data_IF_698596513990
#
_entry.id   IF_698596513990
#
_cell.length_a   1.000
_cell.length_b   1.000
_cell.length_c   1.000
_cell.angle_alpha   90.00
_cell.angle_beta   90.00
_cell.angle_gamma   90.00
#
_symmetry.space_group_name_H-M   'P 1'
#
loop_
_entity.id
_entity.type
_entity.pdbx_description
1 polymer ?
#
# COMPACT_ATOMS: atom_id res chain seq x y z
N UNK A 1 -10.58 24.77 -18.45
CA UNK A 1 -9.70 24.01 -18.71
C UNK A 1 -8.95 22.99 -17.59
N UNK A 2 -9.49 21.81 -17.48
CA UNK A 2 -9.12 20.91 -15.97
C UNK A 2 -7.85 19.87 -16.88
N UNK A 3 -6.36 19.97 -16.81
CA UNK A 3 -5.66 19.27 -17.11
C UNK A 3 -5.57 17.87 -16.32
N UNK A 4 -5.10 17.02 -17.01
CA UNK A 4 -4.96 15.61 -16.30
C UNK A 4 -3.59 15.70 -15.63
N UNK A 5 -3.07 15.15 -14.40
CA UNK A 5 -1.96 15.59 -14.19
C UNK A 5 -0.89 14.01 -14.85
N UNK A 6 0.15 14.94 -15.64
CA UNK A 6 1.20 13.98 -16.25
C UNK A 6 2.61 13.76 -14.95
N UNK A 7 2.50 12.61 -14.46
CA UNK A 7 3.84 12.43 -13.33
C UNK A 7 5.27 12.08 -14.18
N UNK A 8 5.99 12.44 -14.43
CA UNK A 8 7.44 12.18 -15.28
C UNK A 8 8.15 11.31 -14.37
N UNK A 9 8.84 10.13 -15.01
CA UNK A 9 8.96 9.18 -14.34
C UNK A 9 10.60 9.25 -13.89
N UNK A 10 11.10 11.03 -13.81
CA UNK A 10 12.14 11.15 -13.62
C UNK A 10 12.22 11.78 -11.91
N UNK A 11 10.89 11.82 -11.53
CA UNK A 11 10.42 12.36 -10.63
C UNK A 11 10.55 11.30 -9.25
N UNK A 12 11.54 12.36 -8.39
CA UNK A 12 11.96 11.36 -6.79
C UNK A 12 11.18 11.40 -5.71
N UNK A 13 10.90 10.33 -5.36
CA UNK A 13 10.06 10.60 -3.54
C UNK A 13 11.46 10.54 -2.27
N UNK A 14 10.67 11.41 -2.01
CA UNK A 14 11.85 11.49 -0.25
C UNK A 14 11.16 11.67 1.15
N UNK A 15 11.29 11.06 2.20
CA UNK A 15 10.91 11.23 3.09
C UNK A 15 12.28 12.15 3.91
N UNK A 16 11.56 13.05 4.65
CA UNK A 16 12.53 13.93 5.57
C UNK A 16 12.27 13.84 6.98
N UNK A 17 12.80 13.97 7.44
CA UNK A 17 12.61 13.59 9.51
C UNK A 17 13.22 15.02 9.84
N UNK A 18 12.18 15.76 10.62
CA UNK A 18 12.12 17.29 11.26
C UNK A 18 12.95 16.93 12.21
N UNK A 19 13.43 16.73 12.82
CA UNK A 19 13.97 16.42 14.25
C UNK A 19 13.33 15.88 15.09
N UNK A 20 12.47 14.70 14.89
CA UNK A 20 11.52 13.97 15.83
C UNK A 20 10.09 14.79 16.13
N UNK A 21 10.03 15.53 14.59
CA UNK A 21 8.52 16.37 14.34
C UNK A 21 9.08 17.56 15.43
N UNK A 22 10.37 18.20 15.63
CA UNK A 22 10.19 19.59 16.14
C UNK A 22 10.06 20.80 15.02
N UNK A 23 10.81 20.50 13.93
CA UNK A 23 10.96 21.63 12.77
C UNK A 23 9.54 21.58 11.98
N UNK A 24 8.98 20.49 12.29
CA UNK A 24 7.82 20.18 11.16
C UNK A 24 6.70 21.32 10.70
N UNK A 25 6.26 22.29 11.61
CA UNK A 25 5.34 23.27 11.64
C UNK A 25 5.89 24.44 10.88
N UNK A 26 7.26 24.44 11.18
CA UNK A 26 8.25 25.91 10.41
C UNK A 26 8.34 25.43 9.22
N UNK A 27 8.87 24.25 8.83
CA UNK A 27 8.98 23.87 7.57
C UNK A 27 8.23 23.96 6.84
N UNK A 28 6.56 23.53 7.05
CA UNK A 28 4.98 23.86 6.27
C UNK A 28 4.70 25.14 6.59
N UNK A 29 5.02 25.80 7.25
CA UNK A 29 4.05 27.42 7.33
C UNK A 29 5.29 28.26 6.50
N UNK A 30 6.56 28.01 6.61
CA UNK A 30 7.54 28.96 5.76
C UNK A 30 7.77 28.48 4.63
N UNK A 31 7.31 27.34 3.78
CA UNK A 31 7.64 26.67 2.52
C UNK A 31 8.88 25.49 2.38
N UNK A 32 9.98 25.80 3.30
CA UNK A 32 11.32 24.75 3.09
C UNK A 32 11.35 23.45 3.73
N UNK A 33 12.19 22.95 3.23
CA UNK A 33 12.76 21.73 4.16
C UNK A 33 14.29 22.32 4.49
N UNK A 34 14.77 21.51 6.01
CA UNK A 34 16.37 21.78 6.28
C UNK A 34 16.77 20.61 6.56
N UNK A 35 18.59 20.26 6.56
CA UNK A 35 19.61 19.62 7.06
C UNK A 35 19.93 20.51 8.37
N UNK A 36 20.08 19.55 9.07
CA UNK A 36 21.64 20.11 10.20
C UNK A 36 22.71 20.01 9.57
N UNK A 37 23.84 20.15 10.22
CA UNK A 37 25.45 20.20 9.89
C UNK A 37 25.85 21.48 9.77
N UNK A 38 25.77 22.71 10.54
CA UNK A 38 25.99 24.00 9.95
C UNK A 38 27.27 24.31 9.92
N UNK A 39 28.18 23.50 9.99
CA UNK A 39 29.74 23.40 10.00
C UNK A 39 30.34 22.89 8.54
N UNK A 40 29.24 22.47 7.76
CA UNK A 40 29.64 22.23 6.54
C UNK A 40 28.40 22.58 5.47
N UNK A 41 29.16 23.58 4.66
CA UNK A 41 28.65 24.40 4.00
C UNK A 41 28.39 23.88 2.29
N UNK A 42 27.61 24.58 1.84
CA UNK A 42 27.40 24.05 0.77
C UNK A 42 28.14 24.16 -0.59
N UNK A 43 29.23 24.67 -0.51
CA UNK A 43 30.46 24.80 -1.35
C UNK A 43 31.26 23.65 -0.84
N UNK A 44 31.28 23.75 0.20
CA UNK A 44 32.15 21.83 0.55
C UNK A 44 31.00 20.64 0.14
N UNK A 45 30.16 20.76 0.04
CA UNK A 45 29.22 19.75 -0.27
C UNK A 45 29.66 19.53 -2.33
N UNK A 46 29.36 20.49 -2.58
CA UNK A 46 29.86 20.87 -4.16
C UNK A 46 31.27 20.53 -4.52
N UNK A 47 32.03 20.98 -3.87
CA UNK A 47 33.59 20.96 -3.62
C UNK A 47 34.28 19.39 -3.41
N UNK A 48 33.85 19.08 -2.62
CA UNK A 48 34.56 17.61 -2.22
C UNK A 48 33.79 16.23 -2.46
N UNK A 49 34.56 15.54 -3.08
CA UNK A 49 34.55 14.03 -3.62
C UNK A 49 33.73 13.08 -2.07
N UNK A 50 33.10 12.22 -2.40
CA UNK A 50 32.89 11.75 -1.02
C UNK A 50 33.44 11.42 0.35
N UNK A 51 34.72 10.88 -0.18
CA UNK A 51 35.37 10.65 0.87
C UNK A 51 36.25 11.83 1.81
N UNK A 52 36.51 12.72 1.14
CA UNK A 52 36.73 14.45 1.40
C UNK A 52 35.83 14.65 2.83
N UNK A 53 34.42 15.10 1.96
CA UNK A 53 33.20 15.17 2.61
C UNK A 53 32.76 14.18 4.15
N UNK A 54 33.37 13.06 3.88
CA UNK A 54 33.17 11.94 5.10
C UNK A 54 34.35 12.72 6.42
N UNK A 55 35.84 12.96 5.68
CA UNK A 55 36.44 13.41 6.88
C UNK A 55 36.21 14.67 6.95
N UNK A 56 35.78 15.55 6.66
CA UNK A 56 35.65 16.67 6.83
C UNK A 56 34.41 16.55 7.88
N UNK A 57 33.29 15.87 7.76
CA UNK A 57 32.25 15.53 8.73
C UNK A 57 32.93 15.20 10.08
N UNK A 58 33.92 14.18 10.01
CA UNK A 58 34.27 13.66 10.87
C UNK A 58 35.73 14.77 11.74
N UNK A 59 35.88 15.43 11.26
CA UNK A 59 36.42 16.78 11.68
C UNK A 59 35.80 17.47 12.57
N UNK A 60 34.79 18.20 11.85
CA UNK A 60 33.92 19.04 12.98
C UNK A 60 32.74 18.32 13.84
N UNK A 61 32.68 17.24 13.34
CA UNK A 61 31.74 16.00 14.65
C UNK A 61 32.59 14.83 14.86
N UNK A 62 33.37 14.92 15.58
CA UNK A 62 34.34 13.63 16.12
C UNK A 62 33.62 12.63 16.86
N UNK A 63 32.14 13.04 17.83
CA UNK A 63 31.88 12.31 18.65
C UNK A 63 30.42 11.57 17.49
N UNK A 64 30.49 11.52 16.54
CA UNK A 64 29.70 10.68 15.68
C UNK A 64 30.20 9.48 15.05
N UNK A 65 29.21 8.36 15.72
CA UNK A 65 29.92 7.03 14.87
C UNK A 65 29.76 6.45 13.20
N UNK A 66 29.26 7.68 12.72
CA UNK A 66 28.59 7.58 11.22
C UNK A 66 28.95 8.65 10.47
N UNK A 67 30.02 8.83 10.26
CA UNK A 67 30.10 10.10 9.58
C UNK A 67 30.44 9.85 7.83
N UNK A 68 30.28 8.79 7.34
CA UNK A 68 29.90 8.69 6.05
C UNK A 68 28.00 8.61 5.58
N UNK A 69 27.46 8.07 6.23
CA UNK A 69 26.34 7.79 6.53
C UNK A 69 25.88 9.53 6.64
N UNK A 70 26.33 10.39 7.01
CA UNK A 70 26.21 11.67 7.22
C UNK A 70 26.30 12.70 5.96
N UNK A 71 27.71 12.39 5.58
CA UNK A 71 28.37 12.96 4.30
C UNK A 71 26.89 12.30 3.37
N UNK A 72 27.29 11.42 3.18
CA UNK A 72 25.58 11.07 2.31
C UNK A 72 24.48 11.80 2.39
N UNK A 73 23.84 12.07 3.38
CA UNK A 73 22.71 12.40 3.51
C UNK A 73 22.94 14.45 3.12
N UNK A 74 23.82 15.03 3.12
CA UNK A 74 24.06 15.55 3.11
C UNK A 74 24.55 15.89 0.84
N UNK A 75 24.95 15.53 0.88
CA UNK A 75 25.16 14.97 -0.93
C UNK A 75 23.60 14.96 -1.71
N UNK A 76 23.02 13.72 -0.60
CA UNK A 76 21.65 13.36 -1.19
C UNK A 76 20.70 15.00 -1.57
N UNK A 77 20.71 16.02 -0.15
CA UNK A 77 20.16 16.99 -0.09
C UNK A 77 20.76 18.02 -0.89
N UNK A 78 21.47 18.19 -1.47
CA UNK A 78 22.62 18.47 -2.26
C UNK A 78 22.28 18.76 -3.89
N UNK A 79 22.62 17.38 -3.97
CA UNK A 79 22.96 16.90 -5.37
C UNK A 79 22.47 16.27 -5.67
N UNK A 80 21.04 15.60 -5.35
CA UNK A 80 20.01 14.43 -5.90
C UNK A 80 18.79 14.90 -5.78
N UNK A 81 18.48 15.45 -4.76
CA UNK A 81 16.97 15.86 -4.47
C UNK A 81 16.84 17.24 -5.14
N UNK A 82 15.93 17.31 -6.39
CA UNK A 82 15.69 18.51 -7.51
C UNK A 82 14.56 19.19 -7.45
N UNK A 83 14.27 20.19 -8.21
CA UNK A 83 12.80 20.87 -8.47
C UNK A 83 11.89 19.17 -8.76
N UNK A 84 10.64 19.41 -8.59
CA UNK A 84 9.95 18.62 -8.94
C UNK A 84 9.87 17.37 -8.21
N UNK A 85 11.05 17.07 -7.49
CA UNK A 85 10.56 16.14 -6.72
C UNK A 85 9.64 16.22 -5.74
N UNK A 86 8.93 15.27 -4.88
CA UNK A 86 7.94 15.14 -3.85
C UNK A 86 8.83 14.76 -2.38
N UNK A 87 8.64 15.42 -1.73
CA UNK A 87 9.27 15.30 -0.23
C UNK A 87 8.04 15.46 1.06
N UNK A 88 7.80 14.13 1.70
CA UNK A 88 7.04 14.34 3.14
C UNK A 88 7.89 14.14 4.34
N UNK A 89 7.48 15.43 4.86
CA UNK A 89 7.97 14.93 6.07
C UNK A 89 6.85 14.67 7.28
N UNK A 90 7.77 14.75 8.22
CA UNK A 90 6.81 14.06 9.96
C UNK A 90 6.58 14.65 10.83
N UNK A 91 5.78 15.14 11.19
CA UNK A 91 5.26 15.58 12.53
C UNK A 91 5.90 14.85 13.79
N UNK A 92 5.79 15.50 15.55
CA UNK A 92 6.13 14.47 16.03
C UNK A 92 5.04 13.46 15.95
N UNK A 93 5.85 11.66 16.62
CA UNK A 93 5.76 10.42 16.89
C UNK A 93 5.45 10.28 15.47
N UNK A 94 6.13 10.99 14.45
CA UNK A 94 4.91 10.53 13.07
C UNK A 94 3.19 10.68 13.08
N UNK A 95 2.32 11.39 13.74
CA UNK A 95 1.22 11.55 14.14
C UNK A 95 0.28 11.91 12.68
N UNK A 96 1.35 12.94 11.76
CA UNK A 96 0.93 13.45 11.10
C UNK A 96 2.22 13.89 10.26
N UNK A 97 1.76 14.14 8.64
CA UNK A 97 2.53 13.87 8.02
C UNK A 97 2.30 14.85 6.72
N UNK A 98 3.05 15.70 6.39
CA UNK A 98 2.85 16.70 5.07
C UNK A 98 3.62 16.11 3.85
N UNK A 99 2.82 16.48 2.84
CA UNK A 99 3.59 16.09 0.89
C UNK A 99 3.33 17.17 0.45
N UNK A 100 4.58 17.62 0.00
CA UNK A 100 5.09 19.06 -0.83
C UNK A 100 5.62 18.38 -2.19
N UNK A 101 6.07 19.70 -2.73
CA UNK A 101 6.69 18.98 -3.84
C UNK A 101 7.98 20.34 -4.12
N UNK A 102 9.34 20.13 -4.14
CA UNK A 102 10.75 20.71 -4.00
C UNK A 102 10.35 21.92 -5.68
N UNK A 103 10.16 23.38 -5.34
CA UNK A 103 10.13 24.41 -6.50
C UNK A 103 11.56 24.97 -6.38
N UNK A 104 12.56 25.31 -5.63
CA UNK A 104 14.01 25.69 -6.74
C UNK A 104 14.75 24.56 -6.82
N UNK A 105 15.34 25.37 -8.29
CA UNK A 105 16.58 24.76 -9.13
C UNK A 105 17.56 23.95 -8.15
N UNK A 106 17.99 25.46 -7.44
CA UNK A 106 19.67 24.84 -6.26
C UNK A 106 19.02 24.95 -4.67
N UNK A 107 19.48 24.31 -3.79
CA UNK A 107 20.15 24.44 -2.58
C UNK A 107 20.47 26.31 -2.09
N UNK A 108 20.03 26.50 -1.24
CA UNK A 108 20.14 27.91 -0.78
C UNK A 108 20.36 27.48 1.12
N UNK A 109 21.63 28.71 1.27
CA UNK A 109 21.88 29.08 2.40
C UNK A 109 20.95 30.39 3.22
N UNK A 110 20.22 30.33 4.41
CA UNK A 110 19.75 30.78 4.82
C UNK A 110 19.88 31.22 6.52
N UNK A 111 20.87 31.86 6.67
CA UNK A 111 21.45 31.87 8.33
C UNK A 111 19.84 32.62 9.50
N UNK A 112 19.75 31.87 11.07
CA UNK A 112 19.07 32.90 11.43
C UNK A 112 19.90 33.44 12.61
N UNK A 113 19.20 34.47 13.03
CA UNK A 113 20.22 35.42 13.92
C UNK A 113 20.64 34.32 15.32
N UNK A 114 20.99 34.20 15.98
CA UNK A 114 21.16 33.41 17.17
C UNK A 114 20.04 34.39 18.38
N UNK A 115 20.13 35.51 18.35
CA UNK A 115 18.81 36.12 18.97
C UNK A 115 17.98 35.95 18.57
N UNK A 116 17.07 35.52 17.57
CA UNK A 116 15.91 34.73 17.48
C UNK A 116 16.07 33.70 17.51
N UNK A 117 16.67 32.45 17.75
CA UNK A 117 16.85 31.59 18.02
C UNK A 117 16.82 31.57 19.39
N UNK A 118 17.44 32.30 20.24
CA UNK A 118 17.43 31.97 21.71
C UNK A 118 16.01 32.90 22.04
N UNK A 119 15.44 33.58 21.39
CA UNK A 119 13.92 34.53 21.65
C UNK A 119 12.78 33.43 21.15
N UNK A 120 13.10 32.49 20.24
CA UNK A 120 12.15 31.02 19.99
C UNK A 120 12.94 29.77 19.23
N UNK A 121 12.65 29.07 20.45
CA UNK A 121 13.10 27.50 20.52
C UNK A 121 12.61 26.95 19.77
N UNK A 122 11.27 27.63 18.49
CA UNK A 122 10.94 26.80 18.04
C UNK A 122 11.04 27.14 16.79
N UNK A 123 11.97 28.03 16.09
CA UNK A 123 12.89 28.43 14.73
C UNK A 123 14.19 26.97 14.84
N UNK A 124 13.97 27.22 13.59
CA UNK A 124 14.93 26.02 13.19
C UNK A 124 16.18 26.34 12.46
N UNK A 125 17.90 25.96 13.27
CA UNK A 125 18.82 26.53 12.67
C UNK A 125 19.33 26.49 11.62
N UNK A 126 18.49 25.43 11.07
CA UNK A 126 19.33 24.85 9.62
C UNK A 126 19.73 25.68 8.50
N UNK A 127 21.13 26.38 8.06
CA UNK A 127 20.88 27.33 7.22
C UNK A 127 20.82 26.41 5.53
N UNK A 128 21.37 25.25 5.60
CA UNK A 128 20.63 24.61 3.84
C UNK A 128 19.41 24.37 4.05
N UNK A 129 18.93 24.90 3.29
CA UNK A 129 17.51 25.04 2.97
C UNK A 129 17.13 24.48 1.35
N UNK A 130 15.68 23.92 1.05
CA UNK A 130 15.11 23.73 0.05
C UNK A 130 13.85 24.26 -0.42
N UNK A 131 13.42 25.17 -1.24
CA UNK A 131 11.99 26.03 -0.96
C UNK A 131 10.53 24.42 -1.09
N UNK A 132 9.96 24.65 -0.59
CA UNK A 132 8.68 23.37 -1.01
C UNK A 132 7.33 24.25 -0.94
N UNK A 133 6.48 23.89 -2.00
CA UNK A 133 5.21 23.86 -2.13
C UNK A 133 4.39 23.05 -1.43
N UNK A 134 4.23 22.96 -0.04
CA UNK A 134 3.40 21.88 0.71
C UNK A 134 1.77 21.91 -0.30
N UNK A 135 1.33 20.57 -0.37
CA UNK A 135 0.05 20.13 -1.40
C UNK A 135 -1.10 19.80 -0.17
N UNK A 136 -0.25 18.74 0.58
CA UNK A 136 -1.15 18.18 1.70
C UNK A 136 -0.89 17.55 2.99
N UNK A 137 -1.61 17.83 4.23
CA UNK A 137 -1.45 17.29 5.51
C UNK A 137 -2.26 16.46 5.49
N UNK A 138 -2.16 14.96 6.09
CA UNK A 138 -2.90 13.56 6.46
C UNK A 138 -1.84 13.14 7.41
N UNK A 139 -3.02 12.42 8.06
CA UNK A 139 -3.25 11.89 9.72
C UNK A 139 -2.32 10.46 9.31
N UNK A 140 -1.90 10.29 10.28
CA UNK A 140 -1.65 8.78 9.91
C UNK A 140 -2.40 7.59 10.30
N UNK A 141 -3.32 7.68 10.57
CA UNK A 141 -4.28 6.58 10.26
C UNK A 141 -5.08 7.14 9.51
N UNK A 142 -5.33 7.95 8.53
CA UNK A 142 -5.70 7.93 7.19
C UNK A 142 -4.86 7.63 6.00
N UNK A 143 -3.85 6.62 6.22
CA UNK A 143 -3.11 5.93 5.43
C UNK A 143 -3.34 4.53 5.31
N UNK A 144 -2.77 4.10 3.99
CA UNK A 144 -2.48 2.47 3.79
C UNK A 144 -1.08 2.41 4.54
N UNK A 145 -1.40 1.17 4.79
CA UNK A 145 0.06 0.10 5.36
C UNK A 145 1.12 0.31 4.48
N UNK A 146 1.48 0.65 3.50
CA UNK A 146 2.63 0.57 2.75
C UNK A 146 3.16 2.22 3.44
N UNK A 147 2.80 3.05 3.24
CA UNK A 147 2.70 4.30 3.57
C UNK A 147 3.05 4.24 5.35
N UNK A 148 2.25 3.55 6.57
CA UNK A 148 2.73 3.40 7.49
C UNK A 148 3.84 2.98 7.46
N UNK A 149 4.14 1.42 6.60
CA UNK A 149 5.36 0.89 7.05
C UNK A 149 6.81 2.35 7.03
N UNK A 150 6.72 2.80 5.74
CA UNK A 150 7.49 4.20 5.37
C UNK A 150 7.90 5.56 6.50
N UNK A 151 6.41 5.37 7.32
CA UNK A 151 6.48 6.70 8.55
C UNK A 151 7.28 5.86 9.27
N UNK A 152 7.31 4.34 9.33
CA UNK A 152 8.05 3.80 10.87
C UNK A 152 9.24 3.57 10.59
N UNK A 153 9.52 2.97 9.10
CA UNK A 153 10.95 2.26 9.12
C UNK A 153 12.46 3.17 8.47
N UNK A 154 12.08 4.73 8.03
CA UNK A 154 12.88 5.80 7.85
C UNK A 154 13.51 6.22 8.44
N UNK A 155 14.41 5.84 9.77
CA UNK A 155 15.00 5.72 10.51
C UNK A 155 16.81 6.86 9.95
N UNK A 156 16.69 6.77 9.43
CA UNK A 156 17.54 8.32 8.51
C UNK A 156 16.96 9.43 8.86
N UNK A 157 17.67 10.59 8.61
CA UNK A 157 17.04 12.28 8.26
C UNK A 157 16.27 12.07 6.93
N UNK A 158 17.21 11.75 5.59
CA UNK A 158 16.59 11.41 4.65
C UNK A 158 16.61 9.92 4.24
N UNK A 159 15.55 9.68 3.60
CA UNK A 159 15.13 8.39 3.23
C UNK A 159 14.48 8.16 1.79
N UNK A 160 14.94 7.20 1.15
CA UNK A 160 14.46 7.38 -0.86
C UNK A 160 13.16 6.63 -0.22
N UNK A 161 12.12 7.56 -0.57
CA UNK A 161 10.90 6.87 -0.93
C UNK A 161 10.17 6.25 -1.97
N UNK A 162 11.25 6.39 -3.20
CA UNK A 162 10.06 5.86 -4.90
C UNK A 162 9.62 4.70 -4.39
N UNK A 163 10.07 3.27 -3.78
CA UNK A 163 9.38 2.37 -3.52
C UNK A 163 7.95 2.55 -3.25
N UNK A 164 7.38 3.64 -3.04
CA UNK A 164 6.12 4.20 -2.34
C UNK A 164 5.34 5.51 -3.07
N UNK A 165 5.77 5.46 -4.49
CA UNK A 165 5.88 6.92 -4.89
C UNK A 165 4.44 6.37 -5.65
N UNK A 166 3.80 5.29 -6.05
CA UNK A 166 2.21 5.33 -6.59
C UNK A 166 1.16 5.17 -4.94
N UNK A 167 1.39 5.04 -3.69
CA UNK A 167 0.95 5.29 -2.96
C UNK A 167 0.84 6.79 -2.40
N UNK A 168 2.25 7.21 -2.28
CA UNK A 168 2.86 8.72 -2.34
C UNK A 168 1.30 9.63 -3.18
N UNK A 169 1.71 9.61 -5.01
CA UNK A 169 0.76 10.33 -5.47
C UNK A 169 -0.70 10.53 -5.39
N UNK A 170 -1.45 8.39 -4.94
CA UNK A 170 -2.75 8.52 -4.83
C UNK A 170 -3.46 9.32 -4.35
N UNK A 171 -2.51 9.59 -2.67
CA UNK A 171 -3.16 10.74 -1.89
C UNK A 171 -2.86 12.09 -1.94
N UNK A 172 -2.31 12.29 -3.79
CA UNK A 172 -2.41 14.12 -4.27
C UNK A 172 -3.95 13.80 -5.01
N UNK A 173 -3.58 12.61 -6.27
CA UNK A 173 -4.43 12.78 -6.82
C UNK A 173 -5.28 11.47 -7.46
N UNK A 174 -6.45 11.71 -7.32
CA UNK A 174 -7.39 10.73 -8.00
C UNK A 174 -7.61 10.11 -9.47
N UNK A 175 -6.39 10.36 -9.83
CA UNK A 175 -6.10 9.93 -11.37
C UNK A 175 -5.08 10.77 -11.88
N UNK A 176 -3.98 9.82 -12.47
CA UNK A 176 -2.59 10.32 -12.97
C UNK A 176 -2.11 9.72 -14.16
N UNK A 177 -1.43 10.16 -15.39
CA UNK A 177 -0.57 9.26 -15.83
C UNK A 177 1.16 9.25 -15.67
N UNK A 178 1.61 8.52 -15.70
CA UNK A 178 3.08 7.89 -15.63
C UNK A 178 2.93 6.82 -16.43
N UNK A 179 4.47 7.60 -17.37
CA UNK A 179 5.01 6.74 -18.44
C UNK A 179 3.72 6.40 -19.47
N UNK A 180 3.77 5.11 -19.39
CA UNK A 180 3.02 4.53 -20.19
C UNK A 180 1.82 4.34 -19.65
N UNK A 181 1.46 4.03 -18.02
CA UNK A 181 0.06 3.90 -17.82
C UNK A 181 -0.38 5.28 -16.84
N UNK A 182 -1.81 4.71 -16.66
CA UNK A 182 -2.29 5.74 -15.43
C UNK A 182 -2.95 5.17 -14.72
N UNK A 183 -3.22 5.58 -13.78
CA UNK A 183 -3.51 5.60 -12.42
C UNK A 183 -5.27 6.02 -11.57
N UNK A 184 -6.09 5.00 -11.47
CA UNK A 184 -6.90 5.55 -11.38
C UNK A 184 -7.70 5.09 -9.48
N UNK A 185 -7.77 5.91 -8.54
CA UNK A 185 -8.01 5.83 -7.30
C UNK A 185 -9.66 5.76 -6.59
N UNK A 186 -10.28 5.31 -6.14
CA UNK A 186 -11.82 4.75 -5.55
C UNK A 186 -11.29 5.02 -4.19
N UNK A 187 -12.09 6.30 -3.52
CA UNK A 187 -12.66 6.27 -1.85
C UNK A 187 -13.68 5.91 -2.05
N UNK A 188 -14.20 5.03 -1.47
CA UNK A 188 -15.08 4.96 -0.70
C UNK A 188 -15.12 4.88 0.88
N UNK A 189 -16.52 5.53 0.78
CA UNK A 189 -16.26 6.80 1.99
C UNK A 189 -17.68 5.87 2.52
N UNK A 190 -18.16 5.10 2.48
CA UNK A 190 -19.75 4.38 3.37
C UNK A 190 -19.19 3.64 4.47
N UNK A 191 -19.52 4.16 5.90
CA UNK A 191 -19.58 4.04 6.93
C UNK A 191 -20.33 2.95 7.50
N UNK A 192 -20.15 1.50 8.06
CA UNK A 192 -21.03 0.73 8.37
C UNK A 192 -20.31 -1.03 7.05
N UNK A 193 -21.36 -1.23 6.92
CA UNK A 193 -21.23 -3.11 6.12
C UNK A 193 -21.45 -2.57 4.43
N UNK A 194 -20.70 -3.50 3.82
CA UNK A 194 -20.90 -3.04 2.25
C UNK A 194 -21.16 -4.32 1.62
N UNK A 195 -22.38 -4.79 1.76
CA UNK A 195 -22.86 -5.98 0.59
C UNK A 195 -22.02 -6.62 -0.27
N UNK A 196 -21.32 -7.72 -0.18
CA UNK A 196 -20.00 -8.39 -0.45
C UNK A 196 -20.59 -8.49 -1.85
N UNK A 197 -21.59 -8.73 -2.56
CA UNK A 197 -22.24 -8.86 -4.08
C UNK A 197 -22.04 -7.25 -4.60
N UNK A 198 -22.58 -6.05 -3.78
CA UNK A 198 -22.57 -5.18 -4.20
C UNK A 198 -21.15 -4.21 -4.28
N UNK A 199 -20.24 -4.67 -3.33
CA UNK A 199 -19.25 -4.60 -3.87
C UNK A 199 -18.20 -5.31 -5.14
N UNK A 200 -18.49 -6.37 -5.13
CA UNK A 200 -17.52 -7.64 -6.55
C UNK A 200 -18.19 -7.03 -7.57
N UNK A 201 -19.51 -7.27 -7.85
CA UNK A 201 -20.16 -6.25 -8.58
C UNK A 201 -19.98 -4.87 -9.42
N UNK A 202 -19.74 -3.95 -8.81
CA UNK A 202 -19.23 -3.28 -9.18
C UNK A 202 -17.96 -2.87 -9.71
N UNK A 203 -17.36 -3.60 -9.70
CA UNK A 203 -15.51 -3.93 -10.50
C UNK A 203 -16.14 -4.48 -11.54
N UNK A 204 -17.06 -5.75 -11.45
CA UNK A 204 -16.99 -6.47 -12.57
C UNK A 204 -18.02 -5.29 -13.87
N UNK A 205 -19.04 -4.92 -13.11
CA UNK A 205 -19.72 -4.04 -14.30
C UNK A 205 -19.24 -2.88 -14.68
N UNK A 206 -18.02 -2.36 -14.41
CA UNK A 206 -17.52 -1.65 -15.10
C UNK A 206 -16.60 -2.05 -15.80
N UNK A 207 -15.69 -3.22 -15.59
CA UNK A 207 -14.84 -4.15 -16.47
C UNK A 207 -15.91 -4.11 -17.69
N UNK A 208 -17.51 -4.74 -17.37
CA UNK A 208 -18.23 -5.55 -18.63
C UNK A 208 -18.63 -4.26 -19.36
N UNK A 209 -18.69 -2.96 -18.93
CA UNK A 209 -18.87 -2.06 -19.54
C UNK A 209 -17.86 -1.29 -20.37
N UNK A 210 -16.92 -0.96 -19.98
CA UNK A 210 -15.74 -0.99 -20.41
C UNK A 210 -15.34 -1.81 -21.66
N UNK A 211 -15.61 -3.16 -21.56
CA UNK A 211 -15.66 -4.30 -22.46
C UNK A 211 -16.23 -3.77 -23.79
N UNK A 212 -17.79 -3.27 -23.64
CA UNK A 212 -18.99 -3.17 -24.40
C UNK A 212 -18.30 -1.93 -25.11
N UNK A 213 -18.34 -0.55 -24.02
CA UNK A 213 -17.89 -0.11 -25.05
C UNK A 213 -16.60 0.00 -25.65
N UNK A 214 -15.45 -0.92 -25.38
CA UNK A 214 -14.10 -0.88 -26.80
C UNK A 214 -14.66 -1.64 -28.01
N UNK A 215 -15.76 -2.64 -27.89
CA UNK A 215 -16.09 -2.90 -28.73
C UNK A 215 -16.85 -2.73 -29.64
N UNK A 216 -18.24 -1.92 -29.18
CA UNK A 216 -18.57 -0.28 -30.12
C UNK A 216 -18.00 0.48 -30.35
N UNK A 217 -16.47 0.74 -30.04
CA UNK A 217 -15.73 1.59 -30.51
C UNK A 217 -15.16 1.41 -31.43
N UNK A 218 -14.25 2.14 -32.48
CA UNK A 218 -13.72 1.81 -33.59
C UNK A 218 -12.37 2.40 -33.38
N UNK A 219 -11.98 2.39 -31.89
CA UNK A 219 -10.59 2.31 -31.79
C UNK A 219 -9.81 1.19 -31.27
N UNK A 220 -8.84 1.21 -31.48
CA UNK A 220 -7.84 0.44 -30.59
C UNK A 220 -7.37 0.34 -29.53
N UNK A 221 -7.69 -0.48 -28.62
CA UNK A 221 -7.84 -0.44 -27.20
C UNK A 221 -6.74 -1.84 -26.36
N UNK A 222 -5.81 -1.31 -25.48
CA UNK A 222 -5.41 -2.75 -25.08
C UNK A 222 -6.57 -3.57 -24.35
N UNK A 223 -6.14 -4.54 -24.05
CA UNK A 223 -6.73 -5.89 -23.71
C UNK A 223 -7.17 -5.10 -21.86
N UNK A 224 -8.67 -5.47 -21.32
CA UNK A 224 -9.03 -5.20 -20.18
C UNK A 224 -8.43 -6.22 -18.96
N UNK A 225 -7.41 -7.58 -19.34
CA UNK A 225 -6.19 -8.19 -18.98
C UNK A 225 -5.12 -7.68 -18.40
N UNK A 226 -5.12 -6.60 -18.91
CA UNK A 226 -4.05 -6.16 -18.87
C UNK A 226 -4.15 -5.06 -17.22
N UNK A 227 -5.33 -4.59 -17.23
CA UNK A 227 -5.87 -3.79 -15.89
C UNK A 227 -5.28 -4.68 -14.69
N UNK A 228 -4.33 -3.97 -13.97
CA UNK A 228 -4.22 -4.71 -12.72
C UNK A 228 -4.83 -3.69 -11.51
N UNK A 229 -5.89 -4.66 -10.16
CA UNK A 229 -6.40 -3.71 -9.30
C UNK A 229 -5.99 -3.85 -8.01
N UNK A 230 -5.36 -3.11 -6.84
CA UNK A 230 -5.23 -3.20 -5.96
C UNK A 230 -6.42 -2.75 -4.93
N UNK A 231 -6.98 -3.24 -4.04
CA UNK A 231 -8.26 -3.50 -3.02
C UNK A 231 -7.26 -3.49 -1.86
N UNK A 232 -7.17 -2.03 -1.23
CA UNK A 232 -6.77 -2.33 0.50
C UNK A 232 -7.89 -3.12 1.14
N UNK A 233 -7.80 -4.21 1.79
CA UNK A 233 -8.66 -4.54 2.56
C UNK A 233 -7.38 -5.39 3.29
N UNK A 234 -6.90 -3.99 3.90
CA UNK A 234 -5.62 -4.55 5.22
C UNK A 234 -4.56 -5.39 4.52
N UNK A 235 -4.43 -5.49 3.27
CA UNK A 235 -3.46 -5.78 2.49
C UNK A 235 -1.82 -6.34 2.96
N UNK A 236 -1.52 -7.31 3.22
CA UNK A 236 -1.51 -7.93 3.47
C UNK A 236 -2.77 -8.54 4.66
N UNK A 237 -3.73 -8.87 4.74
CA UNK A 237 -4.93 -8.82 5.79
C UNK A 237 -5.96 -9.54 5.13
N UNK A 238 -6.74 -9.65 6.35
CA UNK A 238 -7.67 -10.58 5.95
C UNK A 238 -9.13 -10.33 5.14
N UNK A 239 -9.78 -10.80 4.45
CA UNK A 239 -11.24 -10.82 3.96
C UNK A 239 -12.10 -11.32 4.53
N UNK A 240 -12.98 -10.58 4.92
CA UNK A 240 -13.78 -11.15 6.42
C UNK A 240 -15.32 -11.18 5.84
N UNK A 241 -15.83 -12.66 5.47
CA UNK A 241 -17.45 -12.61 5.24
C UNK A 241 -18.18 -12.60 6.85
N UNK A 242 -19.28 -12.21 7.16
CA UNK A 242 -19.93 -11.89 7.89
C UNK A 242 -21.64 -12.33 7.57
N UNK A 243 -22.44 -12.99 8.50
CA UNK A 243 -23.85 -13.38 7.65
C UNK A 243 -23.94 -14.37 8.64
N UNK A 244 -25.52 -14.59 7.97
CA UNK A 244 -26.11 -16.40 8.21
C UNK A 244 -25.33 -16.98 8.05
N UNK A 245 -25.14 -18.25 8.88
CA UNK A 245 -24.62 -19.24 9.20
C UNK A 245 -24.34 -20.08 8.01
N UNK A 246 -25.50 -20.56 7.95
CA UNK A 246 -25.77 -21.04 6.56
C UNK A 246 -24.85 -20.54 5.38
N UNK A 247 -25.25 -19.66 4.69
CA UNK A 247 -24.72 -18.83 3.66
C UNK A 247 -22.92 -18.43 3.93
N UNK A 248 -22.30 -17.95 5.15
CA UNK A 248 -20.98 -18.55 4.82
C UNK A 248 -20.38 -19.39 5.00
N UNK A 249 -21.38 -20.44 5.52
CA UNK A 249 -20.75 -21.98 5.24
C UNK A 249 -20.47 -22.56 3.99
N UNK A 250 -21.81 -21.91 3.09
CA UNK A 250 -21.76 -22.37 1.48
C UNK A 250 -20.30 -21.77 0.83
N UNK A 251 -20.58 -20.51 1.09
CA UNK A 251 -19.10 -19.63 0.46
C UNK A 251 -17.76 -20.24 1.16
N UNK A 252 -17.27 -21.03 2.13
CA UNK A 252 -16.53 -22.05 2.74
C UNK A 252 -15.79 -22.81 1.81
N UNK A 253 -17.52 -23.56 2.02
CA UNK A 253 -16.98 -25.10 1.07
C UNK A 253 -17.04 -25.11 -0.51
N UNK A 254 -17.28 -24.44 -1.01
CA UNK A 254 -17.02 -23.47 -2.20
C UNK A 254 -15.28 -22.75 -2.54
N UNK A 255 -14.72 -22.28 -1.21
CA UNK A 255 -13.49 -22.30 -1.41
C UNK A 255 -12.77 -23.59 -0.94
N UNK A 256 -12.79 -24.00 -0.49
CA UNK A 256 -12.09 -25.47 0.13
C UNK A 256 -11.85 -26.14 -1.49
N UNK A 257 -13.32 -26.54 -2.19
CA UNK A 257 -12.89 -27.38 -3.21
C UNK A 257 -12.60 -26.76 -4.11
N UNK A 258 -12.60 -25.36 -4.38
CA UNK A 258 -11.87 -24.10 -5.47
C UNK A 258 -10.28 -24.30 -5.60
N UNK A 259 -9.91 -24.30 -4.72
CA UNK A 259 -8.33 -24.11 -4.33
C UNK A 259 -7.73 -25.63 -4.55
N UNK A 260 -8.56 -26.42 -4.70
CA UNK A 260 -7.98 -28.03 -5.00
C UNK A 260 -7.55 -28.72 -3.75
N UNK A 261 -8.71 -28.28 -2.88
CA UNK A 261 -8.13 -29.29 -1.64
C UNK A 261 -9.55 -30.42 -1.67
N UNK A 262 -8.90 -31.32 -1.51
CA UNK A 262 -9.04 -32.86 -2.09
C UNK A 262 -10.60 -33.27 -1.37
N UNK A 263 -11.51 -33.50 -1.98
CA UNK A 263 -12.81 -33.81 -1.27
C UNK A 263 -13.42 -35.07 -1.69
N UNK A 264 -13.50 -36.11 -1.43
CA UNK A 264 -13.92 -36.98 -2.30
C UNK A 264 -14.83 -38.03 -1.20
N UNK A 265 -16.29 -37.19 -1.84
CA UNK A 265 -17.48 -38.04 -1.24
C UNK A 265 -17.96 -39.52 -1.64
N UNK A 266 -17.86 -40.62 -1.08
CA UNK A 266 -18.50 -41.83 -1.25
C UNK A 266 -19.81 -41.52 -0.48
N UNK A 267 -21.04 -41.72 -0.86
CA UNK A 267 -22.65 -42.06 -0.48
C UNK A 267 -22.60 -43.07 0.18
N UNK A 268 -22.70 -43.19 1.56
CA UNK A 268 -23.18 -44.16 2.16
C UNK A 268 -24.69 -44.10 2.19
N UNK A 269 -25.75 -45.36 2.29
CA UNK A 269 -27.03 -45.29 2.63
C UNK A 269 -28.05 -44.89 3.34
N UNK A 270 -29.04 -45.16 3.40
CA UNK A 270 -29.93 -43.94 4.10
C UNK A 270 -30.33 -44.28 5.50
N UNK A 271 -29.48 -44.64 6.49
CA UNK A 271 -29.77 -45.06 8.00
C UNK A 271 -28.80 -44.19 8.92
N UNK A 272 -28.93 -43.61 9.30
CA UNK A 272 -27.81 -42.86 11.12
C UNK A 272 -28.02 -41.49 11.14
N UNK A 273 -28.15 -41.46 12.16
CA UNK A 273 -28.63 -40.38 12.87
C UNK A 273 -28.03 -38.79 13.48
N UNK A 274 -28.57 -38.33 13.75
CA UNK A 274 -28.84 -36.55 14.11
C UNK A 274 -27.92 -35.71 15.42
N UNK A 275 -27.69 -34.48 15.89
CA UNK A 275 -28.20 -33.44 14.49
C UNK A 275 -26.89 -32.10 14.96
N UNK A 276 -25.65 -32.39 14.52
CA UNK A 276 -25.15 -31.03 13.91
C UNK A 276 -24.19 -31.49 12.40
N UNK A 277 -23.94 -32.84 12.69
CA UNK A 277 -23.39 -33.08 11.20
C UNK A 277 -24.58 -33.39 10.20
N UNK A 278 -25.85 -33.16 10.12
CA UNK A 278 -26.59 -33.80 9.17
C UNK A 278 -27.04 -32.55 8.34
N UNK A 279 -26.62 -31.06 8.66
CA UNK A 279 -26.74 -30.29 8.01
C UNK A 279 -25.98 -29.91 6.88
N UNK A 280 -24.59 -29.81 8.19
CA UNK A 280 -23.33 -29.97 6.99
C UNK A 280 -23.32 -30.49 6.03
N UNK A 281 -22.88 -32.19 6.37
CA UNK A 281 -23.43 -32.62 5.04
C UNK A 281 -23.75 -33.15 4.27
N UNK A 282 -25.53 -32.15 4.12
CA UNK A 282 -26.39 -32.12 3.20
C UNK A 282 -25.93 -31.17 2.70
N UNK A 283 -25.63 -30.25 3.08
CA UNK A 283 -24.81 -28.72 2.57
C UNK A 283 -23.53 -28.66 1.61
N UNK A 284 -22.62 -29.69 2.04
CA UNK A 284 -21.75 -30.20 1.58
C UNK A 284 -21.55 -30.98 0.00
N UNK A 285 -22.85 -32.02 0.39
CA UNK A 285 -23.42 -32.76 -1.12
C UNK A 285 -24.08 -31.86 -1.96
N UNK A 286 -24.64 -30.96 -1.38
CA UNK A 286 -25.08 -29.71 -2.14
C UNK A 286 -24.46 -28.76 -3.24
N UNK A 287 -23.18 -28.70 -2.47
CA UNK A 287 -22.47 -28.01 -3.04
C UNK A 287 -21.53 -28.53 -4.27
N UNK A 288 -21.02 -29.69 -3.59
CA UNK A 288 -20.27 -30.45 -4.73
C UNK A 288 -21.21 -31.07 -5.69
N UNK A 289 -22.58 -31.36 -5.51
CA UNK A 289 -23.62 -32.17 -6.80
C UNK A 289 -23.54 -30.54 -7.35
N UNK A 290 -23.80 -28.80 -6.82
CA UNK A 290 -23.87 -27.89 -7.58
C UNK A 290 -23.00 -28.02 -8.36
N UNK A 291 -21.39 -27.75 -8.35
CA UNK A 291 -20.43 -27.22 -9.03
C UNK A 291 -20.29 -28.82 -9.62
N UNK A 292 -20.31 -30.02 -9.45
CA UNK A 292 -19.99 -30.87 -10.54
C UNK A 292 -21.05 -30.44 -11.44
N UNK A 293 -22.29 -30.41 -11.06
CA UNK A 293 -23.98 -30.55 -12.27
C UNK A 293 -23.78 -28.81 -13.27
N UNK A 294 -22.91 -28.04 -12.57
CA UNK A 294 -22.03 -27.03 -13.22
C UNK A 294 -21.24 -27.12 -14.33
N UNK A 295 -19.94 -27.94 -13.88
CA UNK A 295 -19.32 -28.65 -14.77
C UNK A 295 -19.87 -29.37 -16.13
N UNK A 296 -20.87 -29.96 -16.48
CA UNK A 296 -21.44 -29.76 -17.87
C UNK A 296 -21.82 -28.68 -18.57
N UNK A 297 -22.20 -27.54 -17.98
CA UNK A 297 -22.34 -26.33 -18.25
C UNK A 297 -21.50 -25.25 -17.71
N UNK A 298 -19.82 -25.71 -18.50
CA UNK A 298 -19.34 -24.07 -19.56
C UNK A 298 -18.38 -24.43 -18.12
N UNK A 299 -17.19 -24.72 -18.49
CA UNK A 299 -15.49 -25.07 -17.85
C UNK A 299 -14.97 -23.65 -17.41
N UNK A 300 -15.66 -24.00 -15.73
CA UNK A 300 -15.23 -22.93 -14.81
C UNK A 300 -14.46 -23.47 -13.41
N UNK A 301 -14.24 -24.67 -13.11
CA UNK A 301 -13.62 -24.85 -11.97
C UNK A 301 -11.83 -24.91 -12.26
N UNK A 302 -11.58 -24.81 -13.44
CA UNK A 302 -10.01 -24.29 -13.75
C UNK A 302 -9.97 -23.18 -13.64
N UNK A 303 -10.98 -22.00 -14.21
CA UNK A 303 -11.39 -20.59 -13.90
C UNK A 303 -10.79 -19.93 -12.40
N UNK A 304 -11.65 -21.05 -11.20
CA UNK A 304 -12.12 -20.37 -10.09
C UNK A 304 -10.53 -20.89 -9.79
N UNK A 305 -10.12 -22.22 -9.90
CA UNK A 305 -8.99 -22.36 -9.15
C UNK A 305 -7.65 -21.82 -9.76
N UNK A 306 -7.67 -20.76 -10.78
CA UNK A 306 -7.02 -20.26 -11.89
C UNK A 306 -6.93 -18.60 -10.73
N UNK A 307 -8.21 -18.16 -11.14
CA UNK A 307 -8.52 -17.02 -9.99
C UNK A 307 -7.53 -17.07 -8.18
N UNK A 308 -7.69 -18.13 -7.84
CA UNK A 308 -7.65 -18.56 -6.38
C UNK A 308 -5.92 -18.62 -6.00
N UNK A 309 -5.51 -19.46 -7.32
CA UNK A 309 -3.93 -19.51 -7.35
C UNK A 309 -3.17 -18.26 -7.46
N UNK A 310 -3.74 -17.00 -8.51
CA UNK A 310 -3.17 -15.75 -8.75
C UNK A 310 -3.24 -14.80 -7.65
N UNK A 311 -4.28 -15.05 -6.50
CA UNK A 311 -4.62 -14.20 -5.61
C UNK A 311 -4.02 -15.07 -4.39
N UNK A 312 -2.93 -16.40 -4.41
CA UNK A 312 -2.56 -16.82 -3.08
C UNK A 312 -3.32 -17.01 -2.23
N UNK A 313 -4.61 -17.69 -2.67
CA UNK A 313 -5.89 -17.90 -1.32
C UNK A 313 -5.45 -18.99 -0.50
N UNK A 314 -4.93 -18.97 0.43
CA UNK A 314 -4.60 -20.02 1.34
C UNK A 314 -6.00 -20.38 2.19
N UNK A 315 -5.98 -21.72 1.96
CA UNK A 315 -7.27 -22.71 2.79
C UNK A 315 -7.56 -22.70 3.92
N UNK A 316 -9.06 -22.28 4.26
CA UNK A 316 -9.17 -22.25 5.83
C UNK A 316 -8.97 -23.08 7.04
N UNK A 317 -7.96 -23.38 7.34
CA UNK A 317 -7.40 -24.67 8.46
C UNK A 317 -8.90 -25.32 9.50
N UNK A 318 -9.87 -24.26 9.66
CA UNK A 318 -10.88 -25.18 10.69
C UNK A 318 -12.14 -25.66 9.69
N UNK A 319 -12.43 -24.92 8.36
CA UNK A 319 -12.99 -25.70 7.29
C UNK A 319 -12.38 -26.89 6.82
N UNK A 320 -10.89 -27.09 6.63
CA UNK A 320 -10.63 -28.17 6.42
C UNK A 320 -10.39 -29.25 7.58
N UNK A 321 -10.00 -28.93 8.82
CA UNK A 321 -10.56 -29.87 9.33
C UNK A 321 -12.13 -29.98 9.81
N UNK A 322 -13.07 -29.35 9.75
CA UNK A 322 -14.57 -29.67 9.05
C UNK A 322 -14.61 -30.39 8.19
N UNK A 323 -14.08 -30.45 7.14
CA UNK A 323 -14.24 -31.57 6.01
C UNK A 323 -13.52 -32.32 6.68
N UNK A 324 -12.38 -33.17 6.82
CA UNK A 324 -11.81 -34.26 7.22
C UNK A 324 -12.69 -35.03 8.89
N UNK A 325 -13.27 -34.01 9.48
CA UNK A 325 -13.56 -34.70 10.75
C UNK A 325 -15.01 -35.50 9.85
N UNK A 326 -15.70 -34.63 9.03
CA UNK A 326 -17.20 -35.34 8.42
C UNK A 326 -16.83 -36.79 7.67
N UNK A 327 -15.51 -37.03 7.28
CA UNK A 327 -15.00 -37.86 6.12
C UNK A 327 -14.41 -38.79 7.52
N UNK A 328 -13.51 -38.87 8.43
CA UNK A 328 -13.31 -39.88 9.68
C UNK A 328 -15.18 -40.01 10.53
N UNK A 329 -16.02 -39.42 10.55
CA UNK A 329 -17.09 -39.93 11.21
C UNK A 329 -18.00 -40.58 10.87
N UNK A 330 -17.72 -40.71 9.37
CA UNK A 330 -18.61 -41.84 8.60
C UNK A 330 -17.93 -43.35 8.67
N UNK A 331 -16.30 -43.62 8.55
CA UNK A 331 -15.10 -45.09 8.76
C UNK A 331 -15.46 -45.41 10.37
N UNK A 332 -16.35 -44.69 11.40
CA UNK A 332 -15.69 -44.95 12.56
C UNK A 332 -17.52 -45.50 13.62
N UNK A 333 -18.36 -45.60 12.31
CA UNK A 333 -19.71 -46.61 12.43
C UNK A 333 -19.81 -47.36 12.06
N UNK A 334 -19.12 -47.75 10.97
CA UNK A 334 -18.84 -49.13 10.44
C UNK A 334 -18.25 -50.55 11.61
N UNK A 335 -17.79 -50.26 12.46
CA UNK A 335 -16.78 -51.19 13.31
C UNK A 335 -17.59 -51.63 14.29
N UNK A 336 -18.93 -51.38 14.85
CA UNK A 336 -19.85 -51.59 16.19
C UNK A 336 -21.35 -52.29 15.27
#
# INVERSE_FOLDING_TARGET
>A
MYNIPVIPDAKNYWLIRTQGGKYYHEFRRKGYIGINWEEITLDDITRLNADELTLLVKEHYPDKSRPGTTANQLRTFKNVIKKGDTVVITGVASNKFSIGEVVDDDCYSEEVPEEALEANPKLCPYNKRRKVRWIKEVHKWDVEMPMFKLLQHAQHTITDANEYKDVIESMIHDFYIRGDYAQLSLKVKKEGHIPAVSFFALGKDILDLANEFMEYSKENFADLEEIETQINVNSPGKVKFKGPMKAILVVGLIIVVGTGGGVTVTPPGPDGPGSFEVQSNGLLREVNAFLNDRQEREHREMIMSEYMDDLEVETPEELEKLMSAIENNTENKSEN
#
